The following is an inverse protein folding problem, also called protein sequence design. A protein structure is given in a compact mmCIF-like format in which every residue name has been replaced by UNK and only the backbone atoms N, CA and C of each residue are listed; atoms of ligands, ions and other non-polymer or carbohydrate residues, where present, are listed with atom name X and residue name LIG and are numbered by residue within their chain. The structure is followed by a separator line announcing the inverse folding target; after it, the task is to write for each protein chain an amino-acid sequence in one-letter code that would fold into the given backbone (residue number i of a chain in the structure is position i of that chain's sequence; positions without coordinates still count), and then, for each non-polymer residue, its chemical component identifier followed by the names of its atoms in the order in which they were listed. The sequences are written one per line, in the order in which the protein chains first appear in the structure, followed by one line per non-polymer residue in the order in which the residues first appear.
data_IF_067803496928
#
_entry.id   IF_067803496928
#
_cell.length_a   1.000
_cell.length_b   1.000
_cell.length_c   1.000
_cell.angle_alpha   90.00
_cell.angle_beta   90.00
_cell.angle_gamma   90.00
#
_symmetry.space_group_name_H-M   'P 1'
#
loop_
_entity.id
_entity.type
_entity.pdbx_description
1 polymer ?
#
# COMPACT_ATOMS: atom_id res chain seq x y z
N UNK A 1 39.45 -0.19 25.68
CA UNK A 1 38.09 -0.35 25.59
C UNK A 1 37.29 0.11 24.96
N UNK A 2 36.28 0.41 23.71
CA UNK A 2 36.18 0.97 22.91
C UNK A 2 34.87 1.24 23.44
N UNK A 3 33.64 2.07 23.78
CA UNK A 3 32.30 1.97 24.00
C UNK A 3 31.74 2.28 22.60
N UNK A 4 31.10 1.57 22.39
CA UNK A 4 30.07 1.33 21.22
C UNK A 4 28.79 2.21 21.53
N UNK A 5 28.90 3.62 21.06
CA UNK A 5 27.75 4.35 21.39
C UNK A 5 26.54 3.91 21.05
N UNK A 6 25.76 3.78 21.89
CA UNK A 6 24.32 3.69 22.29
C UNK A 6 23.17 4.54 20.80
N UNK A 7 23.14 3.88 19.41
CA UNK A 7 22.68 4.48 18.36
C UNK A 7 21.11 5.13 19.03
N UNK A 8 21.26 6.44 19.34
CA UNK A 8 20.04 6.97 20.05
C UNK A 8 18.87 6.52 18.94
N UNK A 9 17.54 5.89 19.56
CA UNK A 9 16.58 5.76 19.23
C UNK A 9 15.77 6.94 19.41
N UNK A 10 15.94 7.68 17.78
CA UNK A 10 14.66 8.49 17.53
C UNK A 10 13.43 8.46 17.90
N UNK A 11 13.15 8.94 18.88
CA UNK A 11 11.36 9.15 19.15
C UNK A 11 11.06 9.90 17.97
N UNK A 12 10.10 8.46 17.64
CA UNK A 12 8.96 8.97 16.51
C UNK A 12 7.77 9.72 17.33
N UNK A 13 7.29 10.69 16.74
CA UNK A 13 6.40 11.94 17.27
C UNK A 13 5.28 11.38 16.05
N UNK A 14 4.14 11.67 16.79
CA UNK A 14 2.51 11.45 16.19
C UNK A 14 2.71 12.35 14.13
N UNK A 15 3.15 13.54 14.50
CA UNK A 15 3.61 14.43 13.50
C UNK A 15 4.28 13.98 12.24
N UNK A 16 4.90 12.62 12.88
CA UNK A 16 6.38 12.22 11.76
C UNK A 16 5.51 10.68 11.25
N UNK A 17 4.24 10.60 11.36
CA UNK A 17 3.52 9.15 10.60
C UNK A 17 2.46 9.80 9.57
N UNK A 18 2.77 9.29 8.19
CA UNK A 18 1.82 9.47 7.47
C UNK A 18 1.05 8.28 7.30
N UNK A 19 -0.40 8.29 7.52
CA UNK A 19 -1.61 7.23 7.00
C UNK A 19 -1.63 6.98 5.69
N UNK A 20 -1.94 6.07 5.48
CA UNK A 20 -2.44 5.61 4.11
C UNK A 20 -3.33 4.61 4.33
N UNK A 21 -4.76 4.84 4.19
CA UNK A 21 -6.49 3.99 4.13
C UNK A 21 -6.22 3.88 3.07
N UNK A 22 -6.84 2.08 2.55
CA UNK A 22 -7.23 1.85 0.97
C UNK A 22 -8.62 1.43 1.29
N UNK A 23 -8.75 1.76 -0.13
CA UNK A 23 -10.19 2.10 -0.32
C UNK A 23 -11.00 1.43 -1.91
N UNK A 24 -11.94 0.42 -1.77
CA UNK A 24 -12.83 -0.05 -2.54
C UNK A 24 -12.57 1.35 -4.11
N UNK A 25 -12.16 0.36 -5.61
CA UNK A 25 -11.95 1.10 -6.47
C UNK A 25 -13.23 1.89 -6.88
N UNK A 26 -14.28 0.95 -6.86
CA UNK A 26 -15.81 1.11 -7.62
C UNK A 26 -16.57 2.36 -6.40
N UNK A 27 -16.18 2.87 -5.40
CA UNK A 27 -16.77 3.90 -4.61
C UNK A 27 -16.14 5.28 -5.41
N UNK A 28 -17.38 5.84 -4.96
CA UNK A 28 -17.49 7.55 -5.34
C UNK A 28 -16.78 8.24 -4.98
N UNK A 29 -16.50 9.55 -5.18
CA UNK A 29 -15.79 10.49 -4.74
C UNK A 29 -16.49 10.83 -3.16
N UNK A 30 -17.68 10.78 -3.50
CA UNK A 30 -18.78 11.10 -1.99
C UNK A 30 -18.58 9.83 -0.56
N UNK A 31 -18.34 8.69 -1.30
CA UNK A 31 -17.82 7.80 -0.26
C UNK A 31 -16.53 7.53 -0.30
N UNK A 32 -15.68 7.80 -0.62
CA UNK A 32 -14.12 8.53 -0.34
C UNK A 32 -14.02 9.55 0.40
N UNK A 33 -14.83 10.72 0.48
CA UNK A 33 -14.42 12.08 1.56
C UNK A 33 -14.81 11.19 2.61
N UNK A 34 -16.34 10.67 2.09
CA UNK A 34 -16.85 9.94 3.99
C UNK A 34 -15.56 9.12 4.50
N UNK A 35 -14.84 8.31 3.79
CA UNK A 35 -13.74 7.38 4.68
C UNK A 35 -12.82 8.63 5.54
N UNK A 36 -12.37 9.37 4.71
CA UNK A 36 -11.29 10.24 4.83
C UNK A 36 -11.74 11.05 6.48
N UNK A 37 -13.36 11.29 6.53
CA UNK A 37 -13.83 11.84 7.52
C UNK A 37 -13.98 10.99 8.90
N UNK A 38 -14.55 9.83 8.34
CA UNK A 38 -14.31 8.54 9.24
C UNK A 38 -13.32 7.76 9.48
N UNK A 39 -12.30 8.36 9.51
CA UNK A 39 -10.59 7.93 9.91
C UNK A 39 -10.21 9.10 10.98
N UNK A 40 -11.15 9.91 11.18
CA UNK A 40 -11.02 10.19 12.72
C UNK A 40 -10.04 9.91 14.00
N UNK A 41 -9.89 11.19 13.76
CA UNK A 41 -8.80 12.01 14.69
C UNK A 41 -6.55 11.66 13.98
N UNK A 42 -7.09 11.52 12.21
CA UNK A 42 -5.90 11.50 11.72
C UNK A 42 -5.95 13.17 10.65
N UNK A 43 -5.31 13.95 10.86
CA UNK A 43 -5.12 15.04 10.05
C UNK A 43 -5.08 14.95 8.71
N UNK A 44 -5.43 15.53 7.98
CA UNK A 44 -6.11 15.58 6.52
C UNK A 44 -4.81 15.64 5.89
N UNK A 45 -3.74 16.57 6.50
CA UNK A 45 -2.46 16.57 5.87
C UNK A 45 -1.68 15.12 5.98
N UNK A 46 -2.33 14.29 7.04
CA UNK A 46 -1.04 12.94 7.16
C UNK A 46 -2.45 11.66 6.84
N UNK A 47 -2.99 12.05 6.04
CA UNK A 47 -4.11 11.25 5.45
C UNK A 47 -3.94 11.17 4.29
N UNK A 48 -3.64 9.64 3.69
CA UNK A 48 -4.01 9.75 1.88
C UNK A 48 -4.99 8.25 1.68
N UNK A 49 -5.43 8.57 0.78
CA UNK A 49 -6.42 7.26 0.14
C UNK A 49 -5.40 6.76 -1.06
N UNK A 50 -5.54 5.14 -0.97
CA UNK A 50 -5.41 4.50 -1.64
C UNK A 50 -6.28 3.75 -2.25
N UNK A 51 -6.06 3.45 -3.85
CA UNK A 51 -7.17 2.27 -4.24
C UNK A 51 -6.87 1.12 -4.06
N UNK A 52 -7.25 -0.06 -3.17
CA UNK A 52 -6.90 -0.93 -2.91
C UNK A 52 -6.27 -2.09 -4.48
N UNK A 53 -6.74 -2.22 -5.49
CA UNK A 53 -6.06 -2.55 -6.58
C UNK A 53 -4.65 -2.07 -6.40
N UNK A 54 -4.74 -0.44 -6.53
CA UNK A 54 -3.36 0.35 -7.08
C UNK A 54 -2.48 -0.17 -5.85
N UNK A 55 -2.85 -0.46 -4.44
CA UNK A 55 -2.02 -0.75 -3.44
C UNK A 55 -1.19 -2.23 -3.84
N UNK A 56 -2.18 -2.80 -3.99
CA UNK A 56 -2.27 -4.39 -4.46
C UNK A 56 -1.31 -4.90 -5.72
N UNK A 57 -1.36 -4.09 -6.80
CA UNK A 57 -0.70 -3.99 -7.86
C UNK A 57 1.15 -3.29 -7.50
N UNK A 58 1.12 -2.21 -6.77
CA UNK A 58 2.25 -2.32 -6.14
C UNK A 58 3.23 -2.84 -5.55
N UNK A 59 2.46 -3.70 -4.61
CA UNK A 59 2.63 -5.14 -3.66
C UNK A 59 3.77 -5.65 -4.24
N UNK A 60 2.96 -6.16 -5.48
CA UNK A 60 3.16 -7.79 -6.47
C UNK A 60 3.91 -7.17 -7.51
N UNK A 61 4.54 -5.61 -7.53
CA UNK A 61 5.35 -5.66 -8.38
C UNK A 61 6.71 -5.89 -7.27
N UNK A 62 6.91 -5.88 -5.99
CA UNK A 62 7.86 -5.74 -4.93
C UNK A 62 8.62 -6.96 -4.42
N UNK A 63 7.30 -7.92 -4.78
CA UNK A 63 7.61 -9.25 -4.16
C UNK A 63 8.80 -9.85 -5.10
N UNK A 64 9.67 -10.49 -4.41
CA UNK A 64 10.76 -11.41 -5.44
C UNK A 64 10.00 -12.49 -6.09
N UNK A 65 10.58 -12.46 -7.23
CA UNK A 65 10.56 -13.50 -8.57
C UNK A 65 9.96 -15.00 -7.97
N UNK A 66 10.91 -15.39 -7.17
CA UNK A 66 10.68 -17.09 -6.65
C UNK A 66 9.56 -17.29 -6.27
N UNK A 67 8.39 -16.71 -5.73
CA UNK A 67 7.18 -17.31 -5.19
C UNK A 67 6.35 -17.30 -6.41
N UNK A 68 6.45 -16.81 -7.90
CA UNK A 68 5.62 -16.47 -8.52
C UNK A 68 5.71 -16.58 -9.56
N UNK A 69 5.71 -17.72 -10.16
CA UNK A 69 5.79 -18.71 -11.89
C UNK A 69 4.71 -19.08 -12.12
N UNK A 70 4.24 -17.88 -12.82
CA UNK A 70 2.88 -18.24 -13.76
C UNK A 70 2.85 -18.56 -15.13
N UNK A 71 3.15 -19.76 -15.49
CA UNK A 71 3.61 -20.45 -17.04
C UNK A 71 4.84 -19.79 -17.55
N UNK A 72 5.82 -20.08 -16.91
CA UNK A 72 6.98 -20.24 -17.13
C UNK A 72 7.87 -18.53 -17.57
N UNK A 73 6.95 -17.65 -17.38
CA UNK A 73 7.37 -16.29 -17.19
C UNK A 73 7.51 -15.62 -15.84
N UNK A 74 8.71 -14.89 -16.02
CA UNK A 74 8.41 -14.33 -14.36
C UNK A 74 7.84 -12.79 -14.34
N UNK A 75 7.86 -12.36 -12.62
CA UNK A 75 7.21 -11.55 -12.72
C UNK A 75 7.02 -10.28 -13.33
N UNK A 76 8.20 -9.67 -13.60
CA UNK A 76 9.04 -8.80 -13.92
C UNK A 76 8.64 -8.49 -15.15
N UNK A 77 8.32 -9.77 -16.01
CA UNK A 77 7.63 -9.04 -17.38
C UNK A 77 6.37 -8.56 -17.35
N UNK A 78 5.63 -8.94 -16.62
CA UNK A 78 4.30 -8.43 -16.07
C UNK A 78 3.96 -7.13 -16.21
N UNK A 79 4.98 -6.58 -15.76
CA UNK A 79 5.29 -5.00 -15.74
C UNK A 79 6.08 -4.49 -16.04
N UNK A 80 6.57 -5.07 -17.41
CA UNK A 80 6.70 -3.84 -18.94
C UNK A 80 5.97 -3.03 -19.29
N UNK A 81 6.15 -1.93 -19.60
CA UNK A 81 5.45 -1.13 -20.82
C UNK A 81 4.66 -1.91 -21.11
N UNK A 82 3.64 -1.62 -21.46
CA UNK A 82 2.36 -2.26 -22.52
C UNK A 82 1.79 -3.52 -22.09
N UNK A 83 2.27 -4.10 -21.01
CA UNK A 83 1.15 -5.34 -20.50
C UNK A 83 0.49 -4.70 -19.23
N UNK A 84 -0.72 -5.45 -19.82
CA UNK A 84 -1.84 -5.33 -18.86
C UNK A 84 -1.98 -6.82 -18.11
N UNK A 85 -2.54 -6.84 -17.15
CA UNK A 85 -2.79 -7.55 -15.96
C UNK A 85 -4.21 -7.18 -15.21
N UNK A 86 -4.70 -7.97 -14.24
CA UNK A 86 -5.89 -8.40 -13.84
C UNK A 86 -5.32 -8.03 -12.25
N UNK A 87 -5.57 -7.33 -11.53
CA UNK A 87 -6.13 -7.36 -9.80
C UNK A 87 -7.13 -8.29 -10.03
N UNK A 88 -7.03 -9.49 -8.83
CA UNK A 88 -8.61 -9.92 -8.39
C UNK A 88 -8.50 -9.94 -7.33
N UNK A 89 -9.46 -9.11 -6.72
CA UNK A 89 -9.71 -8.91 -5.01
C UNK A 89 -11.04 -10.02 -5.02
N UNK A 90 -11.11 -11.31 -4.31
CA UNK A 90 -11.66 -12.09 -3.84
C UNK A 90 -11.78 -12.03 -2.31
N UNK A 91 -11.92 -10.89 -1.58
CA UNK A 91 -12.55 -11.03 -0.37
C UNK A 91 -13.76 -11.64 -0.28
N UNK A 92 -14.33 -11.80 1.06
CA UNK A 92 -16.18 -11.98 1.65
C UNK A 92 -16.91 -10.89 1.60
N UNK A 93 -17.97 -11.33 1.57
CA UNK A 93 -19.34 -10.51 1.99
C UNK A 93 -19.72 -11.75 3.11
N UNK A 94 -19.88 -10.95 4.70
CA UNK A 94 -20.58 -11.62 5.70
C UNK A 94 -21.57 -10.60 5.70
#
# INVERSE_FOLDING_TARGET
MRELGKKGQSVIRPSDINWVLTVPAIWSDAAKQFMREAAGGIPNSQLMLALEPEAASIYCKHIPSERMVCGGKSTLDAFSPGTKYLILDAGGWL
#
